data_IF_047614782548
#
_entry.id   IF_047614782548
#
_cell.length_a   1.000
_cell.length_b   1.000
_cell.length_c   1.000
_cell.angle_alpha   90.00
_cell.angle_beta   90.00
_cell.angle_gamma   90.00
#
_symmetry.space_group_name_H-M   'P 1'
#
loop_
_entity.id
_entity.type
_entity.pdbx_description
1 polymer ?
#
# COMPACT_ATOMS: atom_id res chain seq x y z
N UNK A 1 13.85 10.88 8.74
CA UNK A 1 12.61 11.01 7.98
C UNK A 1 12.82 9.72 6.86
N UNK A 2 12.16 8.11 6.98
CA UNK A 2 11.85 7.77 6.85
C UNK A 2 11.39 7.70 5.33
N UNK A 3 11.45 8.19 4.21
CA UNK A 3 10.84 8.60 2.94
C UNK A 3 11.18 6.65 2.21
N UNK A 4 9.52 6.62 2.80
CA UNK A 4 9.51 4.52 2.04
C UNK A 4 9.22 4.53 1.22
N UNK A 5 9.59 5.88 0.05
CA UNK A 5 9.09 5.63 -1.26
C UNK A 5 10.36 4.70 -2.31
N UNK A 6 11.63 4.21 -1.38
CA UNK A 6 12.35 3.18 -1.80
C UNK A 6 12.46 2.12 -1.17
N UNK A 7 11.88 1.72 -0.05
CA UNK A 7 12.23 0.91 1.41
C UNK A 7 11.31 -0.29 1.16
N UNK A 8 10.01 -0.26 0.61
CA UNK A 8 9.14 -1.64 0.35
C UNK A 8 10.32 -2.28 -0.94
N UNK A 9 11.21 -2.89 -0.26
CA UNK A 9 11.99 -3.94 -0.96
C UNK A 9 11.24 -4.88 -1.38
N UNK A 10 10.87 -5.14 -2.86
CA UNK A 10 10.15 -6.47 -3.48
C UNK A 10 8.56 -6.67 -2.82
N UNK A 11 9.01 -7.67 -1.47
CA UNK A 11 8.17 -8.07 -0.70
C UNK A 11 6.83 -7.06 -0.07
N UNK A 12 7.26 -5.96 0.28
CA UNK A 12 6.08 -4.91 0.92
C UNK A 12 5.21 -4.48 -0.58
N UNK A 13 5.96 -4.61 -1.54
CA UNK A 13 5.32 -3.90 -3.27
C UNK A 13 4.28 -5.52 -3.47
N UNK A 14 4.46 -6.32 -3.58
CA UNK A 14 4.03 -7.61 -3.62
C UNK A 14 2.49 -7.64 -3.35
N UNK A 15 2.83 -7.53 -1.32
CA UNK A 15 1.81 -7.67 -0.68
C UNK A 15 0.54 -6.05 -0.70
N UNK A 16 1.37 -5.30 -1.16
CA UNK A 16 0.77 -3.78 -1.36
C UNK A 16 -0.36 -4.47 -2.78
N UNK A 17 0.48 -5.03 -3.83
CA UNK A 17 -0.53 -5.20 -4.93
C UNK A 17 -1.63 -6.39 -4.87
N UNK A 18 -0.77 -7.22 -4.24
CA UNK A 18 -1.82 -8.23 -3.31
C UNK A 18 -3.56 -7.73 -2.62
N UNK A 19 -3.83 -6.79 -2.13
CA UNK A 19 -4.10 -6.32 -1.63
C UNK A 19 -5.21 -5.23 -2.24
N UNK A 20 -4.33 -4.45 -2.78
CA UNK A 20 -5.06 -3.76 -3.73
C UNK A 20 -5.84 -4.60 -5.05
N UNK A 21 -5.24 -5.45 -5.27
CA UNK A 21 -6.24 -6.78 -6.06
C UNK A 21 -7.28 -7.06 -5.90
N UNK A 22 -7.24 -7.57 -4.54
CA UNK A 22 -8.06 -8.27 -3.16
C UNK A 22 -9.29 -6.87 -3.39
N UNK A 23 -9.20 -5.38 -3.14
CA UNK A 23 -9.98 -4.27 -3.29
C UNK A 23 -10.52 -4.05 -4.35
N UNK A 24 -10.15 -4.82 -5.67
CA UNK A 24 -10.26 -4.47 -6.87
C UNK A 24 -9.45 -3.00 -7.38
N UNK A 25 -8.77 -2.86 -7.03
CA UNK A 25 -8.12 -1.70 -7.57
C UNK A 25 -6.62 -1.83 -8.19
N UNK A 26 -6.52 -3.12 -8.75
CA UNK A 26 -4.99 -3.44 -9.21
C UNK A 26 -5.30 -4.83 -10.25
N UNK A 27 -5.45 -4.64 -11.39
CA UNK A 27 -5.49 -5.97 -12.25
C UNK A 27 -4.20 -6.20 -12.39
N UNK A 28 -2.82 -5.93 -12.57
CA UNK A 28 -1.67 -6.14 -12.84
C UNK A 28 -1.23 -6.95 -12.87
N UNK A 29 0.01 -8.02 -13.22
CA UNK A 29 1.08 -8.73 -12.19
C UNK A 29 1.23 -8.48 -10.96
N UNK A 30 1.67 -9.26 -10.35
CA UNK A 30 2.02 -8.50 -8.60
C UNK A 30 3.28 -9.40 -8.86
N UNK A 31 4.29 -8.43 -9.34
CA UNK A 31 5.83 -7.70 -9.17
C UNK A 31 6.32 -7.30 -7.98
N UNK A 32 7.38 -7.38 -7.81
CA UNK A 32 8.07 -6.69 -6.57
C UNK A 32 8.83 -4.87 -6.92
N UNK A 33 8.01 -4.42 -8.10
CA UNK A 33 8.12 -3.43 -8.54
C UNK A 33 7.07 -2.16 -8.52
N UNK A 34 6.97 -1.21 -8.09
CA UNK A 34 6.60 -0.08 -7.77
C UNK A 34 6.31 0.68 -9.63
N UNK A 35 5.56 0.21 -10.09
CA UNK A 35 5.52 0.22 -11.40
C UNK A 35 4.41 1.42 -11.26
N UNK A 36 3.96 2.31 -12.59
CA UNK A 36 3.30 3.15 -12.72
C UNK A 36 1.43 2.74 -12.60
N UNK A 37 1.38 1.76 -12.83
CA UNK A 37 -0.38 1.02 -12.98
C UNK A 37 -0.66 0.43 -11.40
N UNK A 38 0.90 0.27 -10.84
CA UNK A 38 1.20 0.36 -8.94
C UNK A 38 0.41 1.68 -8.24
N UNK A 39 1.22 2.67 -8.97
CA UNK A 39 1.27 4.02 -8.37
C UNK A 39 -0.46 4.18 -8.49
N UNK A 40 -1.35 4.12 -9.63
CA UNK A 40 -2.11 4.47 -9.69
C UNK A 40 -3.03 3.91 -8.98
N UNK A 41 -3.01 2.47 -8.86
CA UNK A 41 -4.00 1.28 -8.40
C UNK A 41 -3.69 2.33 -6.33
N UNK A 42 -2.54 2.60 -6.01
CA UNK A 42 -2.44 2.95 -4.97
C UNK A 42 -3.29 4.45 -4.76
N UNK A 43 -3.15 5.58 -6.03
CA UNK A 43 -4.15 6.74 -5.96
C UNK A 43 -5.31 6.81 -5.85
N UNK A 44 -6.10 5.31 -6.87
CA UNK A 44 -7.70 5.36 -6.56
C UNK A 44 -7.87 4.57 -5.12
N UNK A 45 -6.85 3.88 -4.66
CA UNK A 45 -7.46 3.38 -3.45
C UNK A 45 -7.32 4.50 -2.12
N UNK A 46 -6.10 5.47 -2.21
CA UNK A 46 -6.09 6.17 -1.37
C UNK A 46 -7.01 7.49 -1.61
N UNK A 47 -8.06 7.28 -2.35
CA UNK A 47 -9.06 8.65 -2.85
C UNK A 47 -10.08 7.85 -2.55
N UNK A 48 -10.14 6.39 -2.62
CA UNK A 48 -11.27 5.79 -2.08
C UNK A 48 -11.41 5.50 -0.35
N UNK A 49 -10.14 5.51 0.36
CA UNK A 49 -10.09 5.70 1.24
C UNK A 49 -10.05 6.90 2.30
N UNK A 50 -10.44 7.76 1.31
CA UNK A 50 -10.11 9.52 1.55
C UNK A 50 -9.22 10.33 1.96
N UNK A 51 -7.74 9.58 1.89
CA UNK A 51 -6.21 9.70 2.26
C UNK A 51 -5.76 10.44 1.12
N UNK A 52 -4.48 10.85 1.37
CA UNK A 52 -3.76 12.08 0.11
C UNK A 52 -3.25 10.89 -1.09
N UNK A 53 -4.05 10.96 -2.07
CA UNK A 53 -3.67 10.15 -3.45
C UNK A 53 -2.39 10.34 -4.05
N UNK A 54 -1.21 10.94 -3.36
CA UNK A 54 -0.02 11.17 -3.44
C UNK A 54 0.95 9.83 -4.58
N UNK A 55 0.31 8.75 -4.58
CA UNK A 55 0.70 7.37 -5.10
C UNK A 55 2.07 6.75 -3.96
N UNK A 56 2.22 7.63 -2.52
CA UNK A 56 3.19 7.32 -1.87
C UNK A 56 2.37 6.08 -1.06
N UNK A 57 3.21 4.79 -0.01
CA UNK A 57 2.86 3.84 0.37
C UNK A 57 3.61 4.11 1.35
N UNK A 58 3.10 4.96 2.55
CA UNK A 58 3.55 5.35 3.58
C UNK A 58 2.52 4.37 4.53
N UNK A 59 3.21 4.78 5.96
CA UNK A 59 2.41 3.76 6.79
C UNK A 59 0.98 4.07 7.20
N UNK A 60 0.45 5.16 6.62
CA UNK A 60 -0.75 5.64 6.65
C UNK A 60 -1.73 4.48 5.64
N UNK A 61 -0.99 4.53 4.50
CA UNK A 61 -1.38 3.41 3.42
C UNK A 61 -1.86 2.26 3.66
N UNK A 62 -0.46 1.63 4.36
CA UNK A 62 -0.21 0.73 4.69
C UNK A 62 -1.10 -0.02 6.13
N UNK A 63 -1.53 0.90 6.75
CA UNK A 63 -2.49 0.97 7.77
C UNK A 63 -4.01 0.19 7.39
N UNK A 64 -4.43 1.70 6.17
CA UNK A 64 -5.20 1.47 5.28
C UNK A 64 -5.67 0.05 4.56
N UNK A 65 -4.39 -0.28 3.86
CA UNK A 65 -4.55 -1.91 3.96
C UNK A 65 -4.44 -2.76 4.78
N UNK A 66 -4.24 -2.64 6.16
CA UNK A 66 -4.46 -3.56 7.38
C UNK A 66 -3.18 -4.47 6.96
N UNK A 67 -2.07 -3.69 6.08
CA UNK A 67 -0.51 -4.54 6.00
C UNK A 67 0.45 -4.04 7.23
N UNK A 68 -0.14 -3.56 8.07
CA UNK A 68 0.45 -2.87 9.35
C UNK A 68 -0.23 -3.99 10.38
N UNK A 69 0.09 -4.97 10.83
CA UNK A 69 -0.66 -5.47 11.97
C UNK A 69 0.29 -4.78 12.93
N UNK A 70 -0.41 -3.63 13.13
CA UNK A 70 -0.30 -2.80 14.62
C UNK A 70 -0.87 -4.28 15.51
N UNK A 71 -0.26 -4.79 16.57
CA UNK A 71 -0.55 -5.37 17.33
C UNK A 71 -0.84 -4.77 18.65
N UNK A 72 -1.79 -4.27 18.56
CA UNK A 72 -2.94 -3.45 19.93
C UNK A 72 -2.74 -4.30 21.25
N UNK A 73 -1.60 -4.79 21.11
CA UNK A 73 -0.78 -5.66 22.84
C UNK A 73 -0.31 -4.36 22.56
N UNK A 74 -0.81 -3.76 23.77
CA UNK A 74 -1.22 -3.40 25.11
C UNK A 74 -2.10 -2.16 25.85
N UNK A 75 -3.48 -2.48 26.03
CA UNK A 75 -3.81 -1.60 26.83
C UNK A 75 -5.04 -2.56 27.28
N UNK A 76 -4.27 -3.56 27.90
CA UNK A 76 -5.16 -4.39 29.36
C UNK A 76 -4.26 -4.07 30.58
#
# INVERSE_FOLDING_TARGET
>A
MEILGKGLSGDGVKRLQERLQEFGFYQGDITSNFDEETENSVKAFQEADGLAADGIVGLITLHALNLLQLNTTELV
#
